data_IF_833146504567
#
_entry.id   IF_833146504567
#
_cell.length_a   1.000
_cell.length_b   1.000
_cell.length_c   1.000
_cell.angle_alpha   90.00
_cell.angle_beta   90.00
_cell.angle_gamma   90.00
#
_symmetry.space_group_name_H-M   'P 1'
#
loop_
_entity.id
_entity.type
_entity.pdbx_description
1 polymer ?
#
# COMPACT_ATOMS: atom_id res chain seq x y z
N UNK A 1 20.60 13.81 9.42
CA UNK A 1 19.62 12.64 8.83
C UNK A 1 17.99 12.93 8.32
N UNK A 2 18.13 12.62 6.96
CA UNK A 2 16.23 12.82 6.81
C UNK A 2 15.49 12.32 7.69
N UNK A 3 14.02 13.05 8.09
CA UNK A 3 13.28 12.06 8.42
C UNK A 3 12.62 10.91 7.71
N UNK A 4 12.18 9.99 7.84
CA UNK A 4 11.78 8.93 7.14
C UNK A 4 10.18 8.99 7.12
N UNK A 5 9.79 8.35 6.12
CA UNK A 5 8.50 7.91 6.22
C UNK A 5 7.48 7.35 7.65
N UNK A 6 8.51 6.48 7.83
CA UNK A 6 8.16 5.79 8.92
C UNK A 6 7.95 6.55 10.01
N UNK A 7 8.78 7.11 10.17
CA UNK A 7 8.89 8.12 11.48
C UNK A 7 8.24 9.29 11.64
N UNK A 8 7.68 9.55 10.52
CA UNK A 8 6.18 10.27 10.26
C UNK A 8 4.99 10.14 11.02
N UNK A 9 4.62 8.68 10.09
CA UNK A 9 3.35 8.04 10.38
C UNK A 9 3.80 7.39 11.67
N UNK A 10 4.67 7.17 12.52
CA UNK A 10 4.82 7.15 14.13
C UNK A 10 4.51 8.45 15.04
N UNK A 11 4.26 10.03 14.30
CA UNK A 11 2.86 10.93 14.56
C UNK A 11 2.15 10.90 14.85
N UNK A 12 1.27 10.24 13.78
CA UNK A 12 -0.13 9.82 13.63
C UNK A 12 -0.69 10.93 13.19
N UNK A 13 -0.06 11.70 12.25
CA UNK A 13 -0.23 12.90 11.84
C UNK A 13 -2.20 13.24 11.11
N UNK A 14 -2.11 11.75 10.63
CA UNK A 14 -3.33 11.76 9.40
C UNK A 14 -4.31 10.57 10.57
N UNK A 15 -4.28 11.41 12.09
CA UNK A 15 -5.46 10.37 12.80
C UNK A 15 -6.47 10.75 12.60
N UNK A 16 -7.54 9.76 13.05
CA UNK A 16 -9.33 10.10 13.18
C UNK A 16 -9.64 11.27 13.16
N UNK A 17 -9.19 12.53 13.90
CA UNK A 17 -9.47 13.88 14.61
C UNK A 17 -9.32 14.89 13.42
N UNK A 18 -8.31 14.54 12.83
CA UNK A 18 -7.51 15.64 11.37
C UNK A 18 -8.46 14.59 9.89
N UNK A 19 -8.78 13.53 9.99
CA UNK A 19 -9.82 13.22 8.73
C UNK A 19 -11.66 13.78 9.24
N UNK A 20 -12.06 13.61 10.23
CA UNK A 20 -13.30 14.05 10.75
C UNK A 20 -13.15 15.65 10.63
N UNK A 21 -11.99 16.06 10.66
CA UNK A 21 -12.13 17.73 10.22
C UNK A 21 -11.96 17.92 8.67
N UNK A 22 -11.27 17.34 8.49
CA UNK A 22 -11.65 17.45 6.46
C UNK A 22 -12.40 17.15 6.04
N UNK A 23 -13.79 15.56 6.61
CA UNK A 23 -14.92 15.39 5.93
C UNK A 23 -16.01 16.46 6.64
N UNK A 24 -15.58 17.53 7.53
CA UNK A 24 -16.37 18.34 7.75
C UNK A 24 -16.82 19.71 6.83
N UNK A 25 -15.51 19.36 5.90
CA UNK A 25 -15.40 20.53 5.25
C UNK A 25 -16.81 20.47 4.10
N UNK A 26 -17.61 21.78 4.20
CA UNK A 26 -18.36 21.66 3.10
C UNK A 26 -18.03 21.91 1.85
N UNK A 27 -18.83 21.16 0.95
CA UNK A 27 -18.33 19.91 -0.67
C UNK A 27 -17.60 18.79 -0.16
N UNK A 28 -16.37 18.25 1.00
CA UNK A 28 -16.24 17.11 0.90
C UNK A 28 -17.36 15.96 0.77
N UNK A 29 -16.76 15.05 0.27
CA UNK A 29 -18.09 13.82 0.26
C UNK A 29 -17.64 12.47 0.57
N UNK A 30 -15.87 12.71 0.48
CA UNK A 30 -15.34 11.49 1.28
C UNK A 30 -13.95 11.56 1.28
N UNK A 31 -13.11 11.04 1.85
CA UNK A 31 -11.50 10.63 2.28
C UNK A 31 -11.07 9.25 1.58
N UNK A 32 -10.27 9.38 0.67
CA UNK A 32 -9.73 7.73 0.20
C UNK A 32 -8.11 7.83 0.71
N UNK A 33 -7.94 6.79 1.70
CA UNK A 33 -6.43 6.44 2.42
C UNK A 33 -5.34 5.82 1.30
N UNK A 34 -4.25 6.16 1.19
CA UNK A 34 -3.85 5.47 0.23
C UNK A 34 -2.18 4.77 1.47
N UNK A 35 -2.62 4.00 2.02
CA UNK A 35 -1.23 3.38 2.30
C UNK A 35 0.47 2.32 1.83
N UNK A 36 1.08 2.83 2.40
CA UNK A 36 2.50 2.54 2.17
C UNK A 36 3.71 3.46 3.09
N UNK A 37 5.06 2.46 3.29
CA UNK A 37 6.02 3.01 4.25
C UNK A 37 7.81 2.33 3.42
N UNK A 38 7.98 3.21 4.12
CA UNK A 38 9.74 2.64 3.87
C UNK A 38 9.92 1.18 4.83
N UNK A 39 9.94 0.47 3.03
CA UNK A 39 10.33 -0.95 3.49
C UNK A 39 11.54 -1.86 2.39
N UNK A 40 12.44 -1.87 2.76
CA UNK A 40 13.37 -2.83 1.64
C UNK A 40 12.66 -4.49 1.42
N UNK A 41 12.07 -4.61 0.53
CA UNK A 41 12.35 -5.85 0.08
C UNK A 41 13.21 -6.69 -0.73
N UNK A 42 12.91 -8.06 -0.88
CA UNK A 42 14.12 -8.39 -1.26
C UNK A 42 13.47 -10.14 -1.85
N UNK A 43 13.43 -10.37 -3.15
CA UNK A 43 12.77 -11.24 -3.93
C UNK A 43 14.27 -12.10 -5.00
N UNK A 44 14.24 -13.37 -5.13
CA UNK A 44 15.07 -13.95 -6.47
C UNK A 44 16.37 -13.68 -6.74
N UNK A 45 16.95 -12.67 -5.39
CA UNK A 45 18.20 -11.73 -6.07
C UNK A 45 18.69 -10.67 -6.19
N UNK A 46 16.84 -10.11 -6.36
CA UNK A 46 16.52 -9.01 -6.66
C UNK A 46 16.31 -8.32 -4.98
N UNK A 47 16.31 -6.84 -5.28
CA UNK A 47 15.84 -5.90 -3.77
C UNK A 47 15.49 -4.91 -4.33
N UNK A 48 14.22 -3.84 -3.60
CA UNK A 48 14.43 -2.96 -4.04
C UNK A 48 13.68 -1.71 -2.84
N UNK A 49 13.01 -1.26 -2.74
CA UNK A 49 12.23 0.03 -1.32
C UNK A 49 11.06 0.08 -1.96
N UNK A 50 10.23 0.57 -0.66
CA UNK A 50 9.08 0.85 -0.85
C UNK A 50 7.57 -0.18 -1.48
N UNK A 51 6.81 -0.95 -0.04
CA UNK A 51 5.73 -1.60 -0.72
C UNK A 51 4.44 -0.69 -0.12
N UNK A 52 3.41 -0.89 -0.70
CA UNK A 52 2.18 -0.72 -0.82
C UNK A 52 1.18 -1.56 0.02
N UNK A 53 0.16 -1.00 0.81
CA UNK A 53 -1.23 -2.01 0.80
C UNK A 53 -2.28 -1.12 -0.02
N UNK A 54 -3.05 -2.07 0.18
CA UNK A 54 -4.54 -1.55 -0.25
C UNK A 54 -5.29 -1.92 0.74
N UNK A 55 -6.50 -1.54 0.63
CA UNK A 55 -7.51 -1.92 1.85
C UNK A 55 -8.83 -2.60 0.63
N UNK A 56 -9.71 -3.62 1.50
CA UNK A 56 -10.59 -4.93 1.02
C UNK A 56 -11.33 -3.85 -0.18
N UNK A 57 -11.79 -2.75 0.25
CA UNK A 57 -12.61 -1.97 -0.85
C UNK A 57 -11.98 -1.49 -2.33
N UNK A 58 -10.68 -1.73 -2.34
CA UNK A 58 -9.49 -1.31 -3.37
C UNK A 58 -9.11 -3.07 -4.35
N UNK A 59 -9.60 -3.91 -3.71
CA UNK A 59 -9.47 -5.07 -4.36
C UNK A 59 -9.96 -4.98 -5.86
N UNK A 60 -11.31 -4.64 -6.35
CA UNK A 60 -11.95 -4.65 -7.97
C UNK A 60 -10.46 -3.69 -8.53
N UNK A 61 -9.57 -2.97 -8.15
CA UNK A 61 -9.13 -1.98 -8.71
C UNK A 61 -8.14 -3.19 -9.23
N UNK A 62 -7.48 -3.80 -8.40
CA UNK A 62 -6.22 -4.69 -8.94
C UNK A 62 -6.76 -6.24 -9.60
N UNK A 63 -7.96 -6.64 -9.21
CA UNK A 63 -9.01 -7.58 -10.06
C UNK A 63 -8.87 -7.50 -11.40
N UNK A 64 -9.31 -5.74 -12.12
CA UNK A 64 -9.57 -5.51 -13.35
C UNK A 64 -7.96 -5.56 -14.38
N UNK A 65 -7.01 -5.33 -13.29
CA UNK A 65 -5.76 -5.44 -14.21
C UNK A 65 -4.99 -7.58 -13.46
N UNK A 66 -5.63 -7.94 -13.29
CA UNK A 66 -5.23 -9.51 -12.96
C UNK A 66 -4.43 -10.02 -14.40
N UNK A 67 -3.80 -10.60 -14.29
CA UNK A 67 -2.97 -11.45 -15.48
C UNK A 67 -2.99 -12.57 -14.60
N UNK A 68 -2.26 -13.27 -13.63
CA UNK A 68 -2.32 -14.26 -12.89
C UNK A 68 -2.84 -14.71 -11.52
N UNK A 69 -2.81 -15.62 -10.84
CA UNK A 69 -3.18 -16.16 -9.24
C UNK A 69 -4.91 -15.17 -8.57
N UNK A 70 -4.47 -14.34 -7.68
CA UNK A 70 -5.36 -14.06 -6.95
C UNK A 70 -5.37 -12.45 -6.61
N UNK A 71 -6.19 -11.81 -7.00
CA UNK A 71 -6.28 -10.88 -6.07
C UNK A 71 -7.04 -10.52 -4.71
N UNK A 72 -7.55 -11.73 -3.79
CA UNK A 72 -8.48 -11.86 -3.14
C UNK A 72 -7.79 -10.97 -1.75
N UNK A 73 -8.64 -9.87 -1.06
CA UNK A 73 -7.93 -10.32 0.34
C UNK A 73 -8.12 -10.86 1.16
N UNK A 74 -9.11 -11.87 0.89
CA UNK A 74 -9.09 -12.96 2.10
C UNK A 74 -8.55 -13.95 2.42
N UNK A 75 -8.50 -14.24 0.91
CA UNK A 75 -7.55 -15.25 0.18
C UNK A 75 -5.61 -15.30 -0.02
N UNK A 76 -5.27 -13.74 0.48
CA UNK A 76 -4.26 -12.88 0.65
C UNK A 76 -3.87 -13.31 1.86
N UNK A 77 -4.58 -12.93 2.86
CA UNK A 77 -4.55 -12.72 4.23
C UNK A 77 -4.37 -14.09 5.04
N UNK A 78 -5.46 -14.72 4.09
CA UNK A 78 -5.03 -16.77 4.48
C UNK A 78 -4.12 -17.39 4.53
N UNK A 79 -3.62 -16.90 2.81
CA UNK A 79 -2.36 -17.40 2.29
C UNK A 79 -1.11 -16.63 2.61
N UNK A 80 -0.97 -15.53 3.58
CA UNK A 80 0.31 -14.52 3.36
C UNK A 80 0.74 -14.03 2.36
N UNK A 81 -0.04 -13.52 1.65
CA UNK A 81 0.46 -12.98 0.06
C UNK A 81 0.78 -11.90 -0.28
N UNK A 82 1.22 -11.67 -1.36
CA UNK A 82 1.31 -10.54 -1.86
C UNK A 82 1.34 -10.41 -3.38
N UNK A 83 0.84 -9.40 -3.85
CA UNK A 83 0.62 -9.10 -5.50
C UNK A 83 1.70 -8.30 -6.46
N UNK A 84 2.64 -8.66 -7.41
CA UNK A 84 3.26 -8.66 -8.40
C UNK A 84 2.40 -7.04 -9.03
N UNK A 85 3.31 -6.40 -9.14
CA UNK A 85 2.80 -5.38 -10.28
C UNK A 85 3.38 -5.39 -11.18
N UNK A 86 3.01 -6.34 -12.52
CA UNK A 86 3.93 -6.34 -13.29
C UNK A 86 4.74 -5.61 -13.96
N UNK A 87 4.04 -4.46 -14.53
CA UNK A 87 4.67 -3.42 -15.47
C UNK A 87 5.73 -2.71 -14.41
N UNK A 88 6.00 -2.19 -13.44
CA UNK A 88 6.76 -2.07 -12.51
C UNK A 88 8.04 -2.65 -12.13
N UNK A 89 7.58 -3.89 -11.91
CA UNK A 89 8.71 -5.20 -11.38
C UNK A 89 9.34 -5.08 -13.26
N UNK A 90 8.64 -5.12 -14.10
CA UNK A 90 9.68 -5.09 -15.43
C UNK A 90 10.86 -4.03 -15.73
N UNK A 91 10.23 -2.58 -15.14
CA UNK A 91 10.71 -1.33 -15.38
C UNK A 91 12.42 -1.18 -14.24
N UNK A 92 11.82 -2.06 -13.51
CA UNK A 92 12.57 -2.11 -12.40
C UNK A 92 13.70 -3.08 -12.39
N UNK A 93 13.64 -4.26 -13.61
CA UNK A 93 14.10 -5.90 -13.69
C UNK A 93 13.86 -6.45 -12.37
N UNK A 94 12.82 -6.61 -11.76
CA UNK A 94 12.42 -7.05 -10.78
C UNK A 94 11.82 -8.37 -10.97
N UNK A 95 12.64 -9.90 -11.26
CA UNK A 95 11.84 -10.62 -11.58
C UNK A 95 11.30 -11.79 -10.03
N UNK A 96 10.37 -11.48 -10.44
CA UNK A 96 9.15 -12.88 -9.41
C UNK A 96 7.68 -13.39 -10.21
N UNK A 97 7.45 -14.42 -9.58
CA UNK A 97 6.78 -15.49 -10.43
C UNK A 97 5.44 -15.54 -9.26
N UNK A 98 4.16 -16.32 -9.30
CA UNK A 98 3.50 -17.10 -8.56
C UNK A 98 3.97 -17.92 -7.55
N UNK A 99 3.91 -17.90 -6.55
CA UNK A 99 4.63 -18.72 -5.31
C UNK A 99 5.79 -18.51 -5.20
N UNK A 100 6.77 -17.31 -5.44
CA UNK A 100 7.78 -16.74 -5.00
C UNK A 100 7.71 -16.23 -3.75
N UNK A 101 8.69 -16.28 -3.07
CA UNK A 101 8.73 -15.63 -1.60
C UNK A 101 9.50 -14.37 -1.26
N UNK A 102 8.86 -13.22 -0.74
CA UNK A 102 8.93 -11.85 -0.58
C UNK A 102 9.73 -11.79 0.56
N UNK A 103 10.73 -11.33 0.99
CA UNK A 103 10.76 -10.88 1.86
C UNK A 103 11.28 -9.62 2.22
N UNK A 104 10.35 -8.86 3.84
CA UNK A 104 10.32 -7.29 3.48
C UNK A 104 10.75 -7.13 5.05
N UNK A 105 11.72 -6.12 4.88
CA UNK A 105 11.98 -5.17 6.15
C UNK A 105 11.28 -4.41 6.15
N UNK A 106 10.47 -4.26 7.44
CA UNK A 106 9.88 -3.24 8.26
C UNK A 106 10.15 -2.71 9.30
N UNK A 107 10.55 -0.93 9.60
CA UNK A 107 10.51 -0.75 10.66
C UNK A 107 9.45 -0.28 11.53
N UNK A 108 9.63 -0.79 12.87
CA UNK A 108 8.89 -1.09 13.61
C UNK A 108 8.66 0.42 14.45
N UNK A 109 7.38 0.60 14.92
CA UNK A 109 7.42 1.68 16.35
C UNK A 109 8.52 1.52 16.92
N UNK A 110 8.69 0.82 17.53
CA UNK A 110 9.73 1.08 18.34
C UNK A 110 11.46 1.69 17.79
N UNK A 111 11.61 1.98 15.97
CA UNK A 111 12.75 1.76 15.46
C UNK A 111 13.41 0.72 14.97
N UNK A 112 13.06 -0.54 15.44
CA UNK A 112 13.74 -1.85 15.46
C UNK A 112 13.33 -2.46 14.07
N UNK A 113 13.73 -2.91 13.28
CA UNK A 113 13.84 -4.01 11.78
C UNK A 113 12.95 -5.26 12.33
N UNK A 114 11.98 -5.52 11.43
CA UNK A 114 10.78 -6.83 11.61
C UNK A 114 10.93 -6.96 10.08
N UNK A 115 11.60 -8.62 9.73
CA UNK A 115 11.72 -9.19 8.66
C UNK A 115 10.12 -9.47 8.67
N UNK A 116 9.38 -9.77 7.57
CA UNK A 116 8.41 -10.54 7.08
C UNK A 116 8.24 -11.07 5.71
N UNK A 117 7.98 -12.44 5.82
CA UNK A 117 7.86 -12.86 4.60
C UNK A 117 6.87 -13.14 3.33
N UNK A 118 6.51 -13.15 2.43
CA UNK A 118 5.01 -12.92 1.59
C UNK A 118 5.17 -14.19 0.36
N UNK A 119 4.12 -14.60 0.41
CA UNK A 119 4.25 -15.44 -1.37
C UNK A 119 3.29 -14.69 -1.99
N UNK A 120 3.96 -14.15 -2.91
CA UNK A 120 3.29 -13.84 -4.39
C UNK A 120 2.20 -14.98 -4.89
N UNK A 121 1.48 -14.54 -4.62
CA UNK A 121 0.11 -15.15 -4.91
C UNK A 121 -1.27 -14.27 -5.89
N UNK A 122 -0.77 -13.06 -6.15
CA UNK A 122 -0.98 -12.71 -7.60
C UNK A 122 -0.02 -11.81 -8.79
N UNK A 123 -0.47 -11.81 -9.88
CA UNK A 123 0.08 -10.82 -10.40
C UNK A 123 -1.08 -10.07 -11.41
N UNK A 124 -0.91 -9.07 -11.43
CA UNK A 124 -1.60 -7.81 -12.11
C UNK A 124 -1.01 -6.86 -12.67
N UNK A 125 -1.14 -6.44 -13.81
CA UNK A 125 -0.83 -5.29 -14.87
C UNK A 125 0.01 -4.62 -14.12
N UNK A 126 -1.27 -3.06 -13.76
CA UNK A 126 -0.75 -1.81 -13.30
C UNK A 126 -1.61 -2.08 -12.06
N UNK A 127 -1.62 -1.06 -11.19
CA UNK A 127 -2.89 -0.57 -10.39
C UNK A 127 -2.33 0.85 -9.81
N UNK A 128 -3.53 1.54 -10.55
CA UNK A 128 -3.33 2.72 -9.97
C UNK A 128 -3.25 3.34 -9.11
N UNK A 129 -2.25 3.85 -8.41
CA UNK A 129 -1.76 4.50 -6.95
C UNK A 129 -1.66 5.80 -6.94
N UNK A 130 -1.91 6.29 -5.80
CA UNK A 130 -1.23 7.69 -5.51
C UNK A 130 0.56 7.78 -5.04
N UNK A 131 1.23 8.29 -5.69
CA UNK A 131 2.71 8.82 -5.08
C UNK A 131 3.52 7.90 -6.40
N UNK A 132 4.64 7.27 -5.43
CA UNK A 132 5.81 6.47 -6.58
C UNK A 132 5.37 5.14 -6.70
N UNK A 133 5.98 4.72 -7.63
CA UNK A 133 5.70 3.48 -8.36
C UNK A 133 6.47 1.96 -7.34
N UNK A 134 5.46 1.21 -7.14
CA UNK A 134 6.16 0.23 -6.27
C UNK A 134 5.76 -1.57 -6.99
N UNK A 135 6.43 -2.29 -6.38
CA UNK A 135 6.38 -3.83 -7.66
C UNK A 135 5.63 -4.00 -6.96
N UNK A 136 5.37 -4.13 -5.07
CA UNK A 136 4.14 -5.19 -4.71
C UNK A 136 3.22 -4.04 -4.17
N UNK A 137 2.20 -5.00 -3.66
CA UNK A 137 0.98 -5.11 -3.11
C UNK A 137 0.45 -5.61 -2.62
N UNK A 138 0.36 -5.72 -1.17
CA UNK A 138 -0.34 -6.42 -0.20
C UNK A 138 -1.73 -5.54 0.78
N UNK A 139 -2.46 -6.72 1.62
CA UNK A 139 -3.43 -5.91 1.96
C UNK A 139 -2.65 -4.91 3.41
N UNK A 140 -3.23 -4.23 3.40
CA UNK A 140 -2.88 -3.17 3.88
C UNK A 140 -2.34 -3.38 5.58
N UNK A 141 -3.43 -4.30 6.00
CA UNK A 141 -3.19 -4.73 7.47
C UNK A 141 -2.20 -5.42 7.67
N UNK A 142 -1.29 -6.15 6.95
CA UNK A 142 -0.15 -6.66 6.75
C UNK A 142 1.34 -5.97 7.04
N UNK A 143 0.84 -4.80 6.81
CA UNK A 143 1.72 -3.36 6.96
C UNK A 143 1.87 -2.83 8.49
N UNK A 144 0.31 -2.83 8.84
CA UNK A 144 -0.15 -2.14 9.93
C UNK A 144 0.35 -3.17 11.00
N UNK A 145 -0.07 -4.23 10.74
CA UNK A 145 1.09 -5.06 12.20
C UNK A 145 2.03 -5.52 12.24
N UNK A 146 2.77 -5.38 10.95
CA UNK A 146 4.26 -5.78 10.98
C UNK A 146 4.96 -4.53 11.69
N UNK A 147 4.86 -3.24 11.20
CA UNK A 147 5.07 -2.03 11.45
C UNK A 147 4.37 -1.70 13.20
N UNK A 148 3.47 -1.96 13.14
CA UNK A 148 2.40 -1.92 15.10
C UNK A 148 2.01 -0.23 14.81
N UNK A 149 1.83 0.44 13.04
CA UNK A 149 1.78 1.91 13.23
C UNK A 149 0.89 1.56 12.19
N UNK A 150 -0.56 2.95 12.40
CA UNK A 150 -1.03 3.12 10.74
C UNK A 150 0.11 3.88 9.59
N UNK A 151 0.05 2.98 8.51
CA UNK A 151 0.64 3.08 7.55
C UNK A 151 0.09 3.80 6.37
N UNK A 152 -1.26 4.87 6.75
CA UNK A 152 -1.69 5.58 6.02
C UNK A 152 -0.78 6.85 5.21
N UNK A 153 0.08 6.65 3.90
CA UNK A 153 1.16 7.79 3.58
C UNK A 153 0.33 9.27 3.10
N UNK A 154 -0.68 8.89 2.61
CA UNK A 154 -1.59 9.76 1.86
C UNK A 154 -3.02 9.63 2.09
N UNK A 155 -3.79 10.80 1.94
CA UNK A 155 -5.41 10.79 1.79
C UNK A 155 -5.44 11.69 -0.01
N UNK A 156 -6.39 10.97 -0.28
CA UNK A 156 -7.11 12.04 -1.01
C UNK A 156 -8.65 12.21 -0.95
N UNK A 157 -8.86 13.56 -1.04
CA UNK A 157 -10.17 14.08 -1.11
C UNK A 157 -11.03 14.22 -2.11
N UNK A 158 -12.50 13.62 -1.75
CA UNK A 158 -13.32 13.50 -2.84
C UNK A 158 -14.44 14.71 -2.39
N UNK A 159 -14.53 15.41 -3.45
CA UNK A 159 -15.50 16.38 -3.41
C UNK A 159 -17.15 16.40 -4.37
N UNK A 160 -17.66 17.08 -3.80
CA UNK A 160 -18.87 17.51 -5.04
C UNK A 160 -18.68 18.51 -5.69
N UNK A 161 -18.39 18.16 -6.87
CA UNK A 161 -18.30 18.69 -8.13
C UNK A 161 -19.34 20.01 -8.52
N UNK A 162 -20.30 19.56 -8.41
CA UNK A 162 -21.81 19.79 -8.96
C UNK A 162 -21.60 21.75 -7.54
N UNK A 163 -21.32 21.13 -6.49
CA UNK A 163 -21.54 22.79 -5.92
C UNK A 163 -20.29 23.39 -6.53
N UNK A 164 -19.14 23.46 -6.70
CA UNK A 164 -18.16 24.36 -7.49
C UNK A 164 -18.82 24.86 -8.81
N UNK A 165 -19.40 24.45 -9.96
CA UNK A 165 -19.97 25.11 -11.06
C UNK A 165 -20.85 26.42 -10.98
N UNK A 166 -21.18 26.80 -9.08
CA UNK A 166 -21.99 28.14 -9.20
C UNK A 166 -21.40 29.58 -9.01
N UNK A 167 -20.35 29.74 -8.85
CA UNK A 167 -19.70 30.42 -9.21
C UNK A 167 -19.67 31.96 -10.46
#
# INVERSE_FOLDING_TARGET
AGISLSGLQQKNFLNADFINAVESIDGVTGIKHWYYTDAEYRVNGNSGKWIQGFCRDEQQNLEKERIAGTTDYDELVAGNGIVLLQERADLYDIEAALGDTVEVDYKTESGQIRTKAYTVMGIVNEYSYSGFSKCFALPEQFMNEATGIDCTGTISVITDMKKYDTV
#
